data_IF_948789132831
#
_entry.id   IF_948789132831
#
_cell.length_a   1.000
_cell.length_b   1.000
_cell.length_c   1.000
_cell.angle_alpha   90.00
_cell.angle_beta   90.00
_cell.angle_gamma   90.00
#
_symmetry.space_group_name_H-M   'P 1'
#
loop_
_entity.id
_entity.type
_entity.pdbx_description
1 polymer ?
#
# COMPACT_ATOMS: atom_id res chain seq x y z
N UNK A 1 7.71 3.97 -2.70
CA UNK A 1 8.78 3.18 -2.64
C UNK A 1 9.38 3.07 -4.60
N UNK A 2 10.92 3.22 -4.43
CA UNK A 2 10.99 3.18 -6.18
C UNK A 2 12.35 2.00 -6.27
N UNK A 3 11.78 0.81 -6.53
CA UNK A 3 12.86 0.14 -7.04
C UNK A 3 14.56 0.46 -7.55
N UNK A 4 15.70 -0.18 -6.82
CA UNK A 4 16.75 0.14 -8.13
C UNK A 4 16.54 0.48 -9.54
N UNK A 5 16.34 -0.45 -10.12
CA UNK A 5 16.07 -0.28 -11.31
C UNK A 5 15.06 0.86 -11.71
N UNK A 6 14.87 1.43 -11.39
CA UNK A 6 13.74 2.68 -11.50
C UNK A 6 14.35 3.51 -11.59
N UNK A 7 15.56 4.02 -10.60
CA UNK A 7 15.60 5.53 -10.23
C UNK A 7 17.08 5.46 -11.08
N UNK A 8 17.19 7.11 -11.14
CA UNK A 8 18.64 7.91 -11.99
C UNK A 8 19.97 7.07 -11.39
N UNK A 9 19.97 7.41 -10.25
CA UNK A 9 21.22 6.53 -9.38
C UNK A 9 21.69 5.25 -9.04
N UNK A 10 20.51 4.26 -9.50
CA UNK A 10 20.79 3.08 -9.42
C UNK A 10 20.10 2.38 -7.81
N UNK A 11 19.69 3.00 -7.18
CA UNK A 11 19.24 2.73 -5.54
C UNK A 11 17.65 2.64 -4.94
N UNK A 12 17.61 2.08 -4.23
CA UNK A 12 16.59 1.47 -3.80
C UNK A 12 15.73 2.97 -2.81
N UNK A 13 14.77 3.55 -3.43
CA UNK A 13 14.13 4.89 -2.76
C UNK A 13 13.07 4.92 -1.94
N UNK A 14 13.07 5.28 -0.26
CA UNK A 14 12.13 5.35 0.11
C UNK A 14 11.51 7.34 0.60
N UNK A 15 10.16 7.28 0.25
CA UNK A 15 9.84 8.52 0.63
C UNK A 15 8.79 8.29 1.57
N UNK A 16 9.04 9.25 2.84
CA UNK A 16 8.32 8.62 3.85
C UNK A 16 7.31 9.93 3.38
N UNK A 17 5.64 9.11 3.78
CA UNK A 17 4.48 9.99 3.51
C UNK A 17 4.13 10.70 4.99
N UNK A 18 3.49 11.88 4.82
CA UNK A 18 3.70 12.65 5.75
C UNK A 18 1.72 12.31 6.40
N UNK A 19 1.22 11.88 5.66
CA UNK A 19 -0.05 11.25 6.27
C UNK A 19 -0.91 13.00 6.85
N UNK A 20 -0.81 13.86 6.19
CA UNK A 20 -1.26 15.27 7.02
C UNK A 20 -2.45 15.48 7.01
N UNK A 21 -3.45 14.37 6.30
CA UNK A 21 -4.82 14.98 6.61
C UNK A 21 -5.65 14.49 7.46
N UNK A 22 -4.69 13.73 8.37
CA UNK A 22 -5.47 12.49 9.36
C UNK A 22 -4.68 12.78 11.31
N UNK A 23 -4.96 13.93 11.71
CA UNK A 23 -3.78 14.19 12.74
C UNK A 23 -3.36 13.13 13.74
N UNK A 24 -3.93 12.03 13.57
CA UNK A 24 -3.73 11.01 14.54
C UNK A 24 -2.79 9.77 13.70
N UNK A 25 -2.51 10.16 12.26
CA UNK A 25 -1.60 9.63 11.57
C UNK A 25 -0.20 10.27 11.14
N UNK A 26 -0.72 11.29 11.20
CA UNK A 26 0.80 12.53 11.16
C UNK A 26 1.67 12.42 11.94
N UNK A 27 1.75 11.97 12.89
CA UNK A 27 2.29 11.41 14.09
C UNK A 27 3.80 10.55 13.70
N UNK A 28 3.23 9.88 12.85
CA UNK A 28 3.85 8.63 12.55
C UNK A 28 4.93 8.67 11.61
N UNK A 29 5.24 9.72 10.88
CA UNK A 29 6.22 10.13 10.08
C UNK A 29 7.43 9.96 10.78
N UNK A 30 8.30 11.01 11.55
CA UNK A 30 9.27 10.58 12.50
C UNK A 30 9.66 9.35 12.57
N UNK A 31 8.81 8.60 13.29
CA UNK A 31 9.20 7.53 13.71
C UNK A 31 9.15 6.15 12.39
N UNK A 32 8.33 6.28 11.55
CA UNK A 32 8.20 5.61 10.25
C UNK A 32 9.62 5.65 9.39
N UNK A 33 10.17 6.84 9.46
CA UNK A 33 11.75 7.18 9.08
C UNK A 33 12.69 6.80 9.68
N UNK A 34 12.24 6.63 11.13
CA UNK A 34 13.41 5.85 11.66
C UNK A 34 13.26 3.91 11.40
N UNK A 35 12.17 3.54 11.63
CA UNK A 35 12.08 2.10 11.02
C UNK A 35 12.38 2.33 10.29
N UNK A 36 12.19 2.74 9.22
CA UNK A 36 12.92 2.45 7.40
C UNK A 36 14.36 2.20 7.68
N UNK A 37 15.33 3.74 8.01
CA UNK A 37 16.32 3.58 7.95
C UNK A 37 17.14 2.60 8.79
N UNK A 38 16.18 1.70 9.88
CA UNK A 38 17.24 0.48 10.92
C UNK A 38 17.11 -0.48 9.82
N UNK A 39 15.84 -1.08 9.12
CA UNK A 39 15.33 -1.83 8.46
C UNK A 39 16.04 -1.91 7.12
N UNK A 40 16.57 -0.95 6.33
CA UNK A 40 17.39 -0.61 5.43
C UNK A 40 18.33 0.28 6.06
N UNK A 41 19.46 -0.47 6.39
CA UNK A 41 20.56 0.58 6.78
C UNK A 41 22.04 0.74 5.42
N UNK A 42 21.77 0.11 4.69
CA UNK A 42 23.05 0.40 3.78
C UNK A 42 22.44 1.45 2.92
N UNK A 43 23.55 2.49 3.27
CA UNK A 43 22.67 3.99 2.73
C UNK A 43 23.38 4.05 1.08
N UNK A 44 24.87 3.11 0.63
CA UNK A 44 25.57 2.74 -0.66
C UNK A 44 24.05 2.00 -1.16
N UNK A 45 23.40 1.49 -1.00
CA UNK A 45 22.28 0.62 -1.54
C UNK A 45 21.07 1.18 -1.49
N UNK A 46 20.71 2.03 -0.65
CA UNK A 46 19.26 2.16 -0.30
C UNK A 46 19.40 3.70 0.22
N UNK A 47 18.17 4.85 0.48
CA UNK A 47 17.98 5.69 0.39
C UNK A 47 16.56 6.22 1.31
N UNK A 48 16.39 7.00 2.28
CA UNK A 48 15.16 7.05 3.06
C UNK A 48 15.08 8.59 3.34
N UNK A 49 14.03 9.05 2.45
CA UNK A 49 13.74 10.93 2.46
C UNK A 49 12.63 10.56 3.67
N UNK A 50 13.00 11.99 3.94
CA UNK A 50 12.03 12.18 5.02
C UNK A 50 10.98 12.50 4.55
N UNK A 51 9.80 12.78 5.54
CA UNK A 51 8.45 13.25 4.47
C UNK A 51 8.19 14.35 3.78
N UNK A 52 8.07 14.73 2.96
CA UNK A 52 7.97 16.16 1.89
C UNK A 52 7.22 16.89 2.36
N UNK A 53 7.44 18.12 2.64
CA UNK A 53 7.06 19.44 3.39
C UNK A 53 6.98 20.55 2.63
N UNK A 54 5.64 21.08 3.03
CA UNK A 54 5.43 22.15 2.55
C UNK A 54 3.53 22.00 2.13
N UNK A 55 2.64 23.63 2.53
CA UNK A 55 1.60 23.92 2.85
C UNK A 55 0.77 23.30 1.52
N UNK A 56 -0.42 22.21 1.69
CA UNK A 56 -1.08 21.61 0.17
C UNK A 56 -0.58 20.24 -0.09
N UNK A 57 0.76 20.09 0.36
CA UNK A 57 1.28 19.09 -0.14
C UNK A 57 0.60 17.36 0.93
N UNK A 58 -0.37 16.94 0.73
CA UNK A 58 -0.70 15.63 1.48
C UNK A 58 -0.15 14.53 0.78
N UNK A 59 0.36 13.47 1.32
CA UNK A 59 0.87 12.56 0.57
C UNK A 59 0.66 11.51 1.73
N UNK A 60 -0.07 10.27 1.13
CA UNK A 60 -0.37 9.33 1.97
C UNK A 60 0.14 7.86 1.52
N UNK A 61 1.25 8.17 0.72
CA UNK A 61 2.22 7.38 0.57
C UNK A 61 1.87 5.72 -1.01
N UNK A 62 1.87 4.94 -0.36
CA UNK A 62 1.81 3.61 -1.23
C UNK A 62 0.29 3.35 -1.72
N UNK A 63 -0.33 3.27 -0.27
CA UNK A 63 -2.06 3.82 -0.93
C UNK A 63 -2.55 3.78 -2.30
N UNK A 64 -1.71 4.85 -2.60
CA UNK A 64 -1.42 5.83 -3.60
C UNK A 64 -0.96 5.20 -4.70
N UNK A 65 -0.25 4.42 -4.66
CA UNK A 65 0.88 4.22 -6.14
C UNK A 65 1.09 3.10 -6.63
N UNK A 66 1.33 2.39 -7.28
CA UNK A 66 1.30 0.78 -8.10
C UNK A 66 2.45 1.22 -8.97
N UNK A 67 3.09 0.15 -8.78
CA UNK A 67 4.11 -0.16 -9.61
C UNK A 67 4.12 -0.87 -10.75
N UNK A 68 3.71 -0.92 -12.28
CA UNK A 68 3.70 -1.77 -13.12
C UNK A 68 4.91 -1.98 -14.17
N UNK A 69 5.18 -3.08 -14.09
CA UNK A 69 5.97 -3.36 -15.10
C UNK A 69 5.79 -4.45 -15.98
N UNK A 70 6.65 -5.38 -17.00
CA UNK A 70 7.20 -5.85 -17.79
C UNK A 70 8.12 -7.07 -17.72
N UNK A 71 7.91 -7.75 -16.39
CA UNK A 71 9.36 -8.61 -16.34
C UNK A 71 9.93 -8.16 -15.19
N UNK A 72 10.99 -8.62 -15.01
CA UNK A 72 12.07 -7.65 -14.45
C UNK A 72 12.99 -6.76 -14.55
N UNK A 73 12.48 -5.99 -15.89
CA UNK A 73 12.75 -4.76 -15.92
C UNK A 73 12.60 -3.26 -15.71
N UNK A 74 13.00 -2.39 -15.83
CA UNK A 74 12.55 -1.02 -15.03
C UNK A 74 10.92 -0.93 -15.30
N UNK A 75 9.88 -0.11 -14.32
CA UNK A 75 8.91 -0.13 -14.19
C UNK A 75 8.08 1.00 -13.96
N UNK A 76 7.02 1.19 -14.78
CA UNK A 76 6.07 2.83 -14.91
C UNK A 76 5.68 2.67 -13.25
N UNK A 77 5.87 4.00 -13.02
CA UNK A 77 5.09 4.19 -11.86
C UNK A 77 3.84 4.89 -11.83
N UNK A 78 2.78 4.44 -11.42
CA UNK A 78 1.25 4.78 -11.62
C UNK A 78 1.06 5.92 -9.88
N UNK A 79 1.08 7.01 -9.83
CA UNK A 79 0.25 7.86 -8.79
C UNK A 79 -0.98 8.43 -9.01
N UNK A 80 -1.75 7.91 -8.11
CA UNK A 80 -3.53 8.57 -8.10
C UNK A 80 -3.29 9.66 -7.05
N UNK A 81 -3.82 10.10 -7.67
CA UNK A 81 -4.20 11.51 -6.89
C UNK A 81 -5.68 11.72 -7.00
N UNK A 82 -6.15 12.62 -5.71
CA UNK A 82 -7.97 13.49 -5.61
C UNK A 82 -8.26 14.41 -5.54
N UNK A 83 -7.14 15.53 -5.56
CA UNK A 83 -7.01 16.87 -5.71
C UNK A 83 -5.61 17.46 -6.77
N UNK A 84 -6.04 18.73 -7.41
CA UNK A 84 -4.89 19.48 -7.78
C UNK A 84 -5.11 20.94 -7.37
N UNK A 85 -4.45 21.74 -7.72
CA UNK A 85 -4.76 23.19 -6.89
C UNK A 85 -5.42 23.96 -8.43
N UNK A 86 -5.25 23.35 -9.63
CA UNK A 86 -5.55 24.06 -10.55
C UNK A 86 -7.18 23.82 -11.15
N UNK A 87 -7.39 22.76 -10.35
CA UNK A 87 -8.98 22.16 -11.06
C UNK A 87 -10.02 22.06 -9.88
N UNK A 88 -11.22 22.81 -9.77
CA UNK A 88 -12.52 22.44 -8.62
C UNK A 88 -13.16 21.09 -8.86
N UNK A 89 -12.44 20.46 -9.55
CA UNK A 89 -13.09 18.63 -9.84
C UNK A 89 -12.66 18.19 -8.86
N UNK A 90 -13.14 17.85 -7.37
CA UNK A 90 -12.88 17.07 -6.25
C UNK A 90 -13.68 16.74 -5.85
N UNK A 91 -13.81 15.60 -5.11
CA UNK A 91 -14.82 15.13 -3.74
C UNK A 91 -15.14 16.01 -2.96
N UNK A 92 -16.81 16.00 -2.99
CA UNK A 92 -17.40 16.65 -2.27
C UNK A 92 -17.87 16.78 -0.73
N UNK A 93 -17.83 15.25 -0.54
CA UNK A 93 -18.30 15.01 0.66
C UNK A 93 -17.32 14.35 1.50
N UNK A 94 -16.15 13.45 1.09
CA UNK A 94 -14.92 13.21 2.00
C UNK A 94 -13.78 14.24 1.34
N UNK A 95 -12.98 14.10 1.87
CA UNK A 95 -11.07 15.05 1.51
C UNK A 95 -10.57 14.01 0.65
N UNK A 96 -10.14 14.84 -0.09
CA UNK A 96 -9.10 14.15 -1.24
C UNK A 96 -7.31 14.02 -0.31
N UNK A 97 -7.24 13.16 0.26
CA UNK A 97 -5.71 12.88 0.99
C UNK A 97 -5.00 12.90 0.25
N UNK A 98 -4.50 12.93 -0.91
CA UNK A 98 -3.19 12.81 -1.94
C UNK A 98 -3.86 13.46 -2.73
N UNK A 99 -2.66 14.80 -3.39
CA UNK A 99 -2.56 15.77 -4.10
C UNK A 99 -1.87 15.91 -5.31
N UNK A 100 -1.69 16.33 -6.43
CA UNK A 100 -0.74 15.68 -7.40
C UNK A 100 0.36 16.40 -7.22
N UNK A 101 0.74 17.85 -6.20
CA UNK A 101 1.28 18.42 -6.61
C UNK A 101 2.44 17.70 -5.44
N UNK A 102 1.90 16.75 -4.38
CA UNK A 102 2.27 15.82 -3.08
C UNK A 102 3.25 14.61 -4.30
N UNK A 103 2.70 13.97 -4.97
CA UNK A 103 2.88 12.64 -5.42
C UNK A 103 3.66 13.74 -6.71
N UNK A 104 4.08 14.80 -7.25
CA UNK A 104 4.83 14.86 -8.10
C UNK A 104 6.44 15.11 -7.11
N UNK A 105 5.85 15.98 -6.20
CA UNK A 105 7.28 16.34 -5.29
C UNK A 105 7.71 14.73 -5.04
N UNK A 106 7.25 13.80 -4.39
CA UNK A 106 7.43 12.25 -4.32
C UNK A 106 8.45 11.22 -5.34
N UNK A 107 7.64 12.02 -6.34
CA UNK A 107 8.26 11.44 -7.72
C UNK A 107 10.08 11.73 -8.31
N UNK A 108 10.02 13.18 -7.80
CA UNK A 108 11.34 13.87 -7.64
C UNK A 108 12.32 13.38 -6.77
N UNK A 109 12.07 13.35 -5.62
CA UNK A 109 12.52 12.81 -4.02
C UNK A 109 12.87 11.38 -4.95
N UNK A 110 12.34 10.41 -5.15
CA UNK A 110 12.32 9.39 -5.09
C UNK A 110 13.30 8.85 -6.64
N UNK A 111 13.92 9.97 -7.23
CA UNK A 111 14.85 9.85 -8.11
C UNK A 111 13.62 8.77 -9.59
N UNK A 112 12.53 8.74 -10.04
CA UNK A 112 12.08 8.56 -10.67
C UNK A 112 12.17 9.51 -12.12
N UNK A 113 12.78 8.94 -13.05
CA UNK A 113 12.68 9.39 -14.77
C UNK A 113 11.27 9.62 -14.87
N UNK A 114 11.16 11.19 -15.37
CA UNK A 114 9.75 11.37 -15.95
C UNK A 114 9.36 10.56 -17.10
N UNK A 115 9.87 9.62 -17.69
CA UNK A 115 9.53 8.52 -18.67
C UNK A 115 8.74 7.41 -18.29
N UNK A 116 8.94 7.65 -16.58
CA UNK A 116 8.47 6.55 -16.19
C UNK A 116 7.21 6.71 -15.18
N UNK A 117 6.60 8.18 -15.31
CA UNK A 117 6.07 8.51 -14.27
C UNK A 117 4.35 8.45 -14.86
N UNK A 118 3.51 8.09 -14.60
CA UNK A 118 1.75 8.41 -14.77
C UNK A 118 1.44 8.67 -13.84
N UNK A 119 0.34 10.07 -13.96
CA UNK A 119 -0.65 10.43 -13.33
C UNK A 119 -1.60 10.33 -13.07
N UNK A 120 -2.59 10.05 -12.73
CA UNK A 120 -4.22 9.77 -12.91
C UNK A 120 -5.13 10.63 -11.25
N UNK A 121 -6.07 11.72 -11.60
CA UNK A 121 -6.80 11.82 -10.87
C UNK A 121 -8.00 10.39 -10.61
N UNK A 122 -7.92 9.72 -9.40
CA UNK A 122 -9.21 9.09 -9.00
C UNK A 122 -10.71 9.95 -8.94
N UNK A 123 -11.41 8.49 -9.53
CA UNK A 123 -12.38 9.79 -9.50
C UNK A 123 -13.14 10.34 -8.30
N UNK A 124 -13.68 11.32 -8.54
CA UNK A 124 -14.46 12.05 -6.66
C UNK A 124 -15.58 11.40 -6.40
N UNK A 125 -16.01 10.72 -7.41
CA UNK A 125 -17.59 10.46 -6.93
C UNK A 125 -17.28 8.81 -5.98
N UNK A 126 -15.96 8.31 -6.08
CA UNK A 126 -15.47 7.35 -5.75
C UNK A 126 -14.96 7.89 -4.34
N UNK A 127 -14.16 8.12 -4.63
CA UNK A 127 -13.63 9.00 -3.12
C UNK A 127 -15.02 9.11 -1.95
N UNK A 128 -15.99 9.98 -2.60
CA UNK A 128 -17.19 10.36 -1.88
C UNK A 128 -18.42 8.75 -1.18
N UNK A 129 -18.06 7.99 -2.54
CA UNK A 129 -18.53 6.75 -1.86
C UNK A 129 -17.42 5.74 -0.80
N UNK A 130 -16.73 6.45 -0.29
CA UNK A 130 -15.46 5.70 0.61
C UNK A 130 -14.19 5.57 0.58
N UNK A 131 -14.00 5.26 -0.87
CA UNK A 131 -12.34 5.25 -1.80
C UNK A 131 -11.77 6.33 -1.21
N UNK A 132 -10.97 6.20 0.07
CA UNK A 132 -9.93 7.50 0.49
C UNK A 132 -8.68 6.99 0.07
N UNK A 133 -8.49 5.88 -0.60
CA UNK A 133 -6.77 5.53 -0.99
C UNK A 133 -7.24 5.08 -2.33
N UNK A 134 -6.00 4.66 -3.50
CA UNK A 134 -6.29 3.60 -5.22
C UNK A 134 -6.59 2.42 -4.37
N UNK A 135 -5.68 1.95 -3.26
CA UNK A 135 -6.00 0.65 -3.03
C UNK A 135 -7.53 0.28 -2.57
N UNK A 136 -8.18 0.80 -2.46
CA UNK A 136 -9.62 0.06 -2.19
C UNK A 136 -10.53 0.03 -3.12
N UNK A 137 -9.95 0.76 -4.69
CA UNK A 137 -10.54 0.68 -5.66
C UNK A 137 -9.76 0.29 -7.01
N UNK A 138 -8.67 -0.45 -6.62
CA UNK A 138 -7.84 -0.11 -7.93
C UNK A 138 -6.12 -1.26 -7.22
N UNK A 139 -5.30 -1.93 -7.73
CA UNK A 139 -4.35 -3.14 -7.80
C UNK A 139 -3.78 -3.10 -8.64
N UNK A 140 -2.33 -3.30 -8.77
CA UNK A 140 -1.75 -3.60 -10.28
C UNK A 140 -0.54 -4.33 -9.47
N UNK A 141 0.04 -5.77 -10.37
CA UNK A 141 1.12 -6.44 -9.40
C UNK A 141 1.74 -6.67 -11.71
N UNK A 142 3.13 -6.51 -11.41
CA UNK A 142 3.71 -6.34 -13.06
C UNK A 142 2.33 -5.74 -14.09
N UNK A 143 2.25 -6.00 -15.24
CA UNK A 143 1.91 -5.77 -16.34
C UNK A 143 0.34 -6.14 -15.98
N UNK A 144 -0.02 -5.97 -14.76
CA UNK A 144 -1.77 -6.58 -14.39
C UNK A 144 -2.26 -5.02 -13.41
N UNK A 145 -3.52 -4.99 -14.29
CA UNK A 145 -4.13 -4.14 -13.52
C UNK A 145 -5.62 -4.14 -13.26
N UNK A 146 -6.05 -4.60 -11.55
CA UNK A 146 -7.33 -5.04 -11.61
C UNK A 146 -8.14 -3.62 -10.91
N UNK A 147 -9.11 -3.17 -11.42
CA UNK A 147 -9.70 -1.99 -10.94
C UNK A 147 -11.29 -1.78 -11.75
N UNK A 148 -12.10 -0.99 -10.51
CA UNK A 148 -13.31 -1.06 -11.01
C UNK A 148 -13.62 0.04 -11.85
N UNK A 149 -14.64 0.14 -12.82
CA UNK A 149 -14.75 0.99 -14.10
C UNK A 149 -14.53 2.27 -13.74
N UNK A 150 -15.22 3.22 -12.34
CA UNK A 150 -14.96 4.03 -11.30
C UNK A 150 -13.97 4.48 -10.72
N UNK A 151 -12.79 3.38 -11.17
CA UNK A 151 -11.52 4.16 -10.42
C UNK A 151 -11.12 5.29 -10.46
N UNK A 152 -10.49 5.80 -11.88
CA UNK A 152 -10.07 6.71 -12.19
C UNK A 152 -11.30 7.97 -13.38
N UNK A 153 -10.75 9.20 -13.22
CA UNK A 153 -11.86 10.05 -13.97
C UNK A 153 -11.86 10.14 -14.95
N UNK A 154 -10.32 9.64 -15.69
CA UNK A 154 -9.95 9.92 -17.12
C UNK A 154 -9.92 8.26 -17.48
N UNK A 155 -10.25 7.27 -17.10
CA UNK A 155 -10.38 6.02 -17.14
C UNK A 155 -9.56 5.84 -18.27
N UNK A 156 -10.42 6.04 -19.49
CA UNK A 156 -9.39 5.38 -20.95
C UNK A 156 -8.33 6.53 -21.19
N UNK A 157 -7.89 7.76 -21.29
CA UNK A 157 -6.72 7.96 -21.19
C UNK A 157 -5.64 7.84 -20.62
N UNK A 158 -6.15 6.98 -19.29
CA UNK A 158 -4.96 6.59 -18.26
C UNK A 158 -4.90 4.92 -18.26
N UNK A 159 -5.64 4.34 -18.92
CA UNK A 159 -5.52 3.00 -19.33
C UNK A 159 -4.46 3.30 -21.16
N UNK A 160 -4.92 3.83 -21.96
CA UNK A 160 -4.00 4.21 -22.71
C UNK A 160 -2.52 4.98 -22.32
N UNK A 161 -2.47 5.98 -21.65
CA UNK A 161 -0.79 6.11 -21.27
C UNK A 161 -0.48 4.98 -20.50
N UNK A 162 -0.72 4.08 -19.87
CA UNK A 162 -0.06 3.21 -18.97
C UNK A 162 -0.02 2.11 -19.95
N UNK A 163 -0.43 1.67 -21.06
CA UNK A 163 -0.46 0.77 -22.07
C UNK A 163 1.00 1.31 -22.94
N UNK A 164 0.85 2.41 -23.08
CA UNK A 164 1.76 2.99 -23.46
C UNK A 164 3.52 3.10 -22.84
N UNK A 165 3.17 2.74 -21.93
CA UNK A 165 4.61 2.72 -21.22
C UNK A 165 4.63 1.49 -20.90
N UNK A 166 3.96 0.20 -20.78
CA UNK A 166 4.34 -1.10 -20.72
C UNK A 166 4.40 -2.07 -22.53
N UNK A 167 4.37 -1.20 -23.29
CA UNK A 167 4.51 -0.92 -24.97
C UNK A 167 3.50 -2.03 -25.42
N UNK A 168 2.43 -1.63 -24.95
CA UNK A 168 0.86 -2.39 -25.63
C UNK A 168 0.60 -3.91 -24.96
N UNK A 169 1.67 -3.88 -23.16
CA UNK A 169 1.23 -5.43 -23.15
C UNK A 169 0.51 -5.00 -21.32
N UNK A 170 -0.48 -3.96 -21.60
CA UNK A 170 -1.00 -4.23 -19.94
C UNK A 170 -1.94 -4.70 -19.70
N UNK A 171 -2.54 -5.59 -19.01
CA UNK A 171 -3.32 -6.53 -19.07
C UNK A 171 -4.64 -5.73 -17.84
N UNK A 172 -5.51 -4.92 -18.69
CA UNK A 172 -6.29 -4.13 -17.51
C UNK A 172 -7.51 -5.34 -17.45
N UNK A 173 -7.53 -5.48 -15.66
CA UNK A 173 -8.83 -6.08 -15.37
C UNK A 173 -10.16 -5.21 -14.99
N UNK A 174 -10.86 -4.84 -15.76
CA UNK A 174 -12.28 -4.30 -15.30
C UNK A 174 -13.18 -4.82 -14.52
N UNK A 175 -13.72 -4.08 -13.47
CA UNK A 175 -14.90 -4.56 -12.72
C UNK A 175 -16.15 -3.52 -12.96
N UNK A 176 -16.96 -4.09 -14.12
CA UNK A 176 -17.81 -3.09 -13.98
C UNK A 176 -19.04 -3.09 -13.12
N UNK A 177 -19.57 -1.74 -12.81
CA UNK A 177 -20.43 -1.63 -12.06
C UNK A 177 -21.22 -2.37 -11.66
N UNK A 178 -22.11 -2.64 -12.60
CA UNK A 178 -23.40 -3.48 -12.62
C UNK A 178 -23.19 -4.76 -11.84
N UNK A 179 -21.74 -5.40 -12.28
CA UNK A 179 -21.23 -6.25 -11.95
C UNK A 179 -20.97 -6.58 -10.47
N UNK A 180 -20.31 -5.55 -9.44
CA UNK A 180 -19.76 -5.22 -8.07
C UNK A 180 -20.64 -3.74 -8.35
N UNK A 181 -20.71 -3.45 -7.40
CA UNK A 181 -21.30 -1.81 -7.19
C UNK A 181 -19.89 -1.39 -6.59
N UNK A 182 -19.86 -0.14 -6.74
CA UNK A 182 -18.58 0.51 -5.58
C UNK A 182 -19.61 0.48 -4.42
N UNK A 183 -20.26 0.70 -3.91
CA UNK A 183 -21.02 0.17 -2.41
C UNK A 183 -20.27 -1.53 -1.72
N UNK A 184 -20.30 -2.13 -2.86
CA UNK A 184 -19.57 -3.31 -2.71
C UNK A 184 -18.49 -3.55 -2.68
N UNK A 185 -17.96 -2.56 -3.97
CA UNK A 185 -16.49 -3.31 -3.56
C UNK A 185 -15.34 -2.72 -2.56
N UNK A 186 -16.57 -1.15 -1.86
CA UNK A 186 -15.91 -0.37 -1.02
C UNK A 186 -15.91 -1.59 0.52
N UNK A 187 -17.33 -1.94 0.62
CA UNK A 187 -17.67 -3.01 2.08
C UNK A 187 -17.04 -4.16 1.77
N UNK A 188 -16.37 -5.10 0.94
CA UNK A 188 -15.72 -5.91 0.52
C UNK A 188 -14.40 -6.10 0.41
N UNK A 189 -13.45 -4.92 0.52
CA UNK A 189 -12.17 -4.63 0.12
C UNK A 189 -11.49 -5.33 -1.08
N UNK A 190 -12.38 -5.61 -1.85
CA UNK A 190 -11.73 -6.09 -3.16
C UNK A 190 -10.58 -6.42 -3.93
N UNK A 191 -10.80 -4.76 -3.83
CA UNK A 191 -9.20 -4.29 -4.50
C UNK A 191 -8.09 -3.81 -3.31
N UNK A 192 -8.82 -3.89 -2.35
CA UNK A 192 -7.55 -3.90 -1.22
C UNK A 192 -6.89 -5.45 -0.86
N UNK A 193 -7.14 -6.23 -1.70
CA UNK A 193 -6.15 -7.49 -1.78
C UNK A 193 -5.21 -7.26 -1.95
N UNK A 194 -4.24 -8.10 -1.93
CA UNK A 194 -2.91 -8.45 -2.70
C UNK A 194 -3.48 -8.97 -3.74
N UNK A 195 -2.26 -8.36 -5.30
CA UNK A 195 -2.15 -9.40 -6.24
C UNK A 195 -0.53 -9.39 -5.89
N UNK A 196 -0.42 -10.76 -5.98
CA UNK A 196 1.17 -11.78 -5.94
C UNK A 196 1.35 -12.64 -7.33
N UNK A 197 2.34 -12.78 -7.84
CA UNK A 197 2.92 -13.60 -8.80
C UNK A 197 3.31 -15.06 -8.16
N UNK A 198 2.65 -15.91 -8.66
CA UNK A 198 3.11 -17.54 -8.26
C UNK A 198 4.68 -17.67 -9.34
N UNK A 199 5.24 -18.96 -8.64
CA UNK A 199 6.15 -19.38 -9.04
C UNK A 199 6.34 -19.96 -11.31
N UNK A 200 4.75 -20.41 -10.89
CA UNK A 200 4.44 -20.86 -12.59
C UNK A 200 4.21 -19.76 -13.11
N UNK A 201 4.59 -18.58 -12.79
CA UNK A 201 4.36 -16.90 -13.82
C UNK A 201 2.35 -16.84 -13.37
N UNK A 202 1.29 -17.62 -13.06
CA UNK A 202 -0.10 -17.39 -12.30
C UNK A 202 0.20 -16.18 -11.26
N UNK A 203 -0.91 -15.52 -11.42
CA UNK A 203 -1.25 -14.52 -9.79
C UNK A 203 -2.42 -15.42 -9.30
N UNK A 204 -2.04 -14.75 -8.02
CA UNK A 204 -3.40 -15.29 -6.88
C UNK A 204 -3.45 -13.86 -6.28
N UNK A 205 -4.66 -13.90 -6.16
CA UNK A 205 -5.47 -12.75 -5.57
C UNK A 205 -5.64 -13.13 -3.61
N UNK A 206 -4.99 -12.68 -2.95
CA UNK A 206 -4.72 -12.56 -1.62
C UNK A 206 -6.31 -11.62 -1.09
N UNK A 207 -7.38 -11.96 -0.79
CA UNK A 207 -8.49 -10.54 0.00
C UNK A 207 -9.06 -11.43 0.90
N UNK A 208 -9.91 -10.13 2.08
CA UNK A 208 -10.38 -10.37 3.04
C UNK A 208 -11.48 -11.44 2.79
N UNK A 209 -12.16 -11.84 3.91
CA UNK A 209 -13.37 -12.87 4.08
C UNK A 209 -14.66 -12.19 3.77
N UNK A 210 -14.92 -10.60 3.67
CA UNK A 210 -15.76 -10.19 3.45
C UNK A 210 -15.91 -10.09 1.77
N UNK A 211 -14.67 -10.34 0.81
CA UNK A 211 -14.92 -10.76 -0.12
C UNK A 211 -16.15 -12.05 -0.75
N UNK A 212 -15.70 -12.92 0.12
CA UNK A 212 -16.87 -13.98 0.40
C UNK A 212 -18.47 -14.15 0.47
N UNK A 213 -18.51 -13.06 1.18
CA UNK A 213 -19.84 -12.91 2.09
C UNK A 213 -20.76 -11.97 1.57
N UNK A 214 -20.28 -11.09 0.05
CA UNK A 214 -20.69 -10.50 -0.31
C UNK A 214 -21.05 -11.60 -2.21
N UNK A 215 -22.22 -11.79 -1.72
CA UNK A 215 -22.80 -12.51 -2.89
C UNK A 215 -22.01 -12.12 -4.36
N UNK A 216 -22.04 -10.51 -4.88
CA UNK A 216 -21.81 -10.08 -5.75
C UNK A 216 -20.43 -10.23 -5.88
N UNK A 217 -19.20 -10.20 -5.01
CA UNK A 217 -18.18 -10.20 -4.98
C UNK A 217 -17.63 -11.66 -5.06
N UNK A 218 -18.24 -12.25 -4.55
CA UNK A 218 -17.90 -14.05 -4.72
C UNK A 218 -18.51 -14.60 -6.17
N UNK A 219 -19.41 -14.27 -6.68
CA UNK A 219 -19.84 -14.83 -7.77
C UNK A 219 -18.96 -13.75 -9.22
N UNK A 220 -18.38 -12.64 -9.12
CA UNK A 220 -17.30 -12.04 -9.75
C UNK A 220 -16.34 -12.48 -9.44
N UNK A 221 -15.48 -13.00 -8.09
CA UNK A 221 -14.52 -13.82 -8.36
C UNK A 221 -14.43 -15.31 -8.73
N UNK A 222 -15.43 -15.87 -8.74
CA UNK A 222 -15.68 -17.50 -9.15
C UNK A 222 -15.34 -17.00 -10.85
N UNK A 223 -16.22 -15.91 -11.71
CA UNK A 223 -15.93 -16.15 -12.87
C UNK A 223 -14.92 -15.28 -13.14
N UNK A 224 -14.09 -14.07 -12.91
CA UNK A 224 -12.38 -14.10 -12.41
C UNK A 224 -11.71 -15.36 -13.00
N UNK A 225 -12.10 -16.39 -12.21
CA UNK A 225 -10.71 -17.56 -11.99
C UNK A 225 -11.28 -18.56 -13.13
N UNK A 226 -12.67 -18.56 -13.77
CA UNK A 226 -13.10 -19.13 -14.94
C UNK A 226 -12.84 -19.03 -15.91
N UNK A 227 -12.16 -17.39 -15.97
CA UNK A 227 -11.53 -16.50 -17.56
C UNK A 227 -10.18 -16.93 -17.75
N UNK A 228 -9.64 -17.72 -18.59
CA UNK A 228 -8.86 -18.06 -19.26
C UNK A 228 -7.64 -16.72 -19.99
N UNK A 229 -8.47 -15.75 -20.01
CA UNK A 229 -7.93 -14.54 -20.67
C UNK A 229 -7.07 -13.77 -19.99
N UNK A 230 -7.10 -14.25 -18.26
CA UNK A 230 -6.25 -13.26 -17.50
C UNK A 230 -5.46 -14.33 -16.67
N UNK A 231 -4.47 -14.05 -15.92
CA UNK A 231 -3.66 -14.34 -15.12
C UNK A 231 -3.84 -15.08 -13.81
N UNK A 232 -5.21 -14.87 -13.43
CA UNK A 232 -5.48 -14.78 -11.69
C UNK A 232 -6.17 -16.33 -11.67
N UNK A 233 -5.32 -17.25 -11.33
CA UNK A 233 -6.11 -18.41 -11.03
C UNK A 233 -6.54 -18.81 -9.92
N UNK A 234 -5.93 -18.24 -8.59
CA UNK A 234 -6.25 -18.49 -6.97
C UNK A 234 -6.78 -17.18 -6.63
N UNK A 235 -7.17 -17.54 -5.44
CA UNK A 235 -7.94 -16.90 -4.28
C UNK A 235 -7.90 -17.65 -3.09
N UNK A 236 -7.05 -16.43 -2.17
CA UNK A 236 -6.71 -16.92 -0.84
C UNK A 236 -7.82 -15.67 -0.25
N UNK A 237 -8.42 -16.72 0.54
CA UNK A 237 -9.41 -15.88 1.38
C UNK A 237 -8.91 -15.72 3.16
N UNK A 238 -8.21 -14.48 4.01
CA UNK A 238 -8.39 -14.55 4.98
C UNK A 238 -9.15 -13.83 5.97
N UNK A 239 -9.70 -14.24 7.30
CA UNK A 239 -9.27 -13.33 8.06
C UNK A 239 -8.94 -12.48 8.76
N UNK A 240 -9.51 -10.89 8.53
CA UNK A 240 -8.79 -9.52 9.11
C UNK A 240 -9.63 -8.91 9.87
N UNK A 241 -10.35 -9.60 10.31
CA UNK A 241 -12.14 -8.37 11.06
C UNK A 241 -11.18 -7.55 12.03
N UNK A 242 -10.71 -7.70 12.58
CA UNK A 242 -9.82 -6.58 13.51
C UNK A 242 -9.34 -5.63 12.60
N UNK A 243 -8.68 -5.44 11.52
CA UNK A 243 -8.06 -4.64 10.59
C UNK A 243 -9.10 -3.90 9.74
N UNK A 244 -10.13 -5.15 9.57
CA UNK A 244 -11.14 -4.69 8.29
C UNK A 244 -12.28 -3.65 8.99
N UNK A 245 -11.98 -3.77 10.27
CA UNK A 245 -13.47 -2.80 11.18
C UNK A 245 -12.41 -1.70 11.38
N UNK A 246 -11.36 -0.90 11.24
CA UNK A 246 -10.63 -0.21 10.90
C UNK A 246 -10.30 0.21 9.17
N UNK A 247 -11.01 -0.13 8.81
CA UNK A 247 -10.76 0.13 7.24
C UNK A 247 -9.58 -0.32 6.72
N UNK A 248 -8.82 -1.76 7.22
CA UNK A 248 -7.73 -1.93 6.33
C UNK A 248 -7.84 -3.36 6.58
N UNK A 249 -7.67 -3.40 5.11
CA UNK A 249 -7.59 -5.19 4.00
C UNK A 249 -6.36 -5.68 4.13
N UNK A 250 -6.09 -6.48 3.18
CA UNK A 250 -4.54 -7.40 3.04
C UNK A 250 -3.79 -6.51 2.54
N UNK A 251 -3.72 -5.81 1.36
CA UNK A 251 -2.99 -4.75 0.98
C UNK A 251 -2.64 -3.36 1.87
N UNK A 252 -3.28 -3.08 3.10
CA UNK A 252 -3.05 -1.82 3.58
C UNK A 252 -2.12 -2.59 4.57
N UNK A 253 -1.68 -3.83 5.45
CA UNK A 253 -0.98 -4.31 6.26
C UNK A 253 0.29 -4.26 5.74
N UNK A 254 0.26 -4.24 4.37
CA UNK A 254 1.89 -4.40 3.72
C UNK A 254 2.22 -3.45 2.75
N UNK A 255 3.77 -3.06 2.75
CA UNK A 255 4.35 -2.14 1.98
C UNK A 255 4.94 -3.30 0.77
N UNK A 256 5.00 -2.97 0.02
CA UNK A 256 5.90 -3.59 -1.32
C UNK A 256 6.87 -3.04 -1.33
N UNK A 257 7.93 -3.45 -1.82
CA UNK A 257 9.19 -2.95 -1.85
C UNK A 257 10.21 -4.24 -3.11
N UNK A 258 10.06 -3.41 -3.68
CA UNK A 258 10.91 -4.58 -5.17
C UNK A 258 12.43 -4.71 -4.90
N UNK A 259 13.00 -5.55 -4.69
CA UNK A 259 13.94 -5.81 -4.37
C UNK A 259 15.54 -6.44 -5.60
N UNK A 260 16.27 -5.68 -5.40
CA UNK A 260 17.33 -6.88 -6.83
C UNK A 260 17.99 -8.21 -6.43
N UNK A 261 18.21 -8.82 -6.87
CA UNK A 261 19.07 -10.07 -6.45
C UNK A 261 20.39 -9.24 -5.68
N UNK A 262 20.76 -9.89 -4.35
CA UNK A 262 21.68 -9.16 -3.47
C UNK A 262 21.22 -7.77 -2.83
N UNK A 263 20.07 -7.30 -2.95
CA UNK A 263 19.85 -6.17 -2.04
C UNK A 263 18.88 -6.67 -0.91
N UNK A 264 18.27 -8.11 -0.98
CA UNK A 264 17.90 -8.83 0.64
C UNK A 264 18.63 -8.76 1.61
N UNK A 265 20.05 -9.02 1.26
CA UNK A 265 21.46 -9.24 2.19
C UNK A 265 21.65 -8.08 2.74
N UNK A 266 20.90 -6.66 2.45
CA UNK A 266 21.36 -5.40 2.82
C UNK A 266 19.75 -5.17 3.72
N UNK A 267 19.02 -5.63 3.65
CA UNK A 267 18.16 -5.92 4.78
C UNK A 267 18.51 -6.18 6.09
N UNK A 268 18.15 -5.45 6.94
CA UNK A 268 18.16 -6.11 8.46
C UNK A 268 18.08 -7.23 8.47
N UNK A 269 18.74 -8.76 8.95
CA UNK A 269 18.00 -9.46 8.68
C UNK A 269 17.05 -10.11 10.02
N UNK A 270 17.13 -9.40 11.24
CA UNK A 270 16.22 -9.54 11.84
C UNK A 270 14.90 -9.10 11.84
N UNK A 271 14.19 -7.89 10.45
CA UNK A 271 13.35 -7.70 9.75
C UNK A 271 12.32 -8.89 8.92
N UNK A 272 13.19 -9.92 8.25
CA UNK A 272 12.76 -10.91 7.30
C UNK A 272 12.10 -12.00 7.90
N UNK A 273 10.70 -12.65 7.48
CA UNK A 273 10.40 -13.87 7.83
C UNK A 273 11.17 -14.84 8.00
N UNK A 274 10.92 -15.76 9.04
CA UNK A 274 11.48 -16.74 9.13
C UNK A 274 10.75 -17.62 10.30
N UNK A 275 10.50 -18.59 10.60
CA UNK A 275 9.64 -19.92 10.91
C UNK A 275 9.91 -19.58 12.99
N UNK A 276 11.00 -19.48 12.92
CA UNK A 276 11.50 -19.14 14.73
C UNK A 276 11.29 -17.51 15.01
N UNK A 277 10.91 -16.82 13.96
CA UNK A 277 10.49 -15.67 14.48
C UNK A 277 9.50 -15.37 14.70
N UNK A 278 8.59 -15.88 13.99
CA UNK A 278 6.77 -16.03 13.62
C UNK A 278 6.52 -16.31 15.10
N UNK A 279 7.20 -17.44 15.20
CA UNK A 279 6.89 -18.08 16.53
C UNK A 279 7.21 -17.28 17.75
N UNK A 280 8.36 -16.55 17.88
CA UNK A 280 8.52 -15.44 19.01
C UNK A 280 7.57 -14.14 19.09
N UNK A 281 7.09 -13.75 18.20
CA UNK A 281 6.35 -13.02 17.75
C UNK A 281 5.08 -13.14 18.35
N UNK A 282 4.55 -14.22 17.52
CA UNK A 282 3.50 -14.79 18.42
C UNK A 282 3.61 -15.35 19.98
N UNK A 283 4.23 -15.72 20.62
CA UNK A 283 4.42 -15.66 21.77
C UNK A 283 4.57 -14.61 22.62
N UNK A 284 5.51 -13.49 22.09
CA UNK A 284 5.58 -11.88 22.20
C UNK A 284 4.03 -11.32 22.16
N UNK A 285 3.08 -11.47 21.67
CA UNK A 285 1.84 -10.91 20.99
C UNK A 285 0.71 -11.53 22.21
N UNK A 286 0.96 -13.24 22.64
CA UNK A 286 0.26 -13.76 23.42
C UNK A 286 0.49 -13.39 25.17
N UNK A 287 1.66 -13.01 25.18
CA UNK A 287 2.19 -12.22 26.49
C UNK A 287 1.90 -10.38 26.78
N UNK A 288 1.72 -10.04 25.83
CA UNK A 288 1.82 -8.55 25.96
C UNK A 288 0.30 -7.71 25.47
N UNK A 289 -0.40 -8.62 24.51
CA UNK A 289 -1.29 -8.02 24.07
C UNK A 289 -2.47 -8.48 25.02
N UNK A 290 -3.81 -7.49 25.01
CA UNK A 290 -4.69 -7.56 25.98
C UNK A 290 -5.91 -8.39 25.13
N UNK A 291 -6.81 -9.44 25.32
CA UNK A 291 -8.07 -9.56 24.72
C UNK A 291 -8.84 -8.70 24.48
N UNK A 292 -9.15 -7.68 24.88
CA UNK A 292 -10.31 -6.98 24.91
C UNK A 292 -9.26 -5.08 25.42
N UNK A 293 -9.26 -4.30 24.67
CA UNK A 293 -9.46 -2.72 24.82
C UNK A 293 -9.93 -1.98 24.35
N UNK A 294 -10.38 -1.09 25.43
CA UNK A 294 -11.48 0.16 25.58
C UNK A 294 -11.00 1.27 25.38
N UNK A 295 -11.55 2.42 24.85
CA UNK A 295 -11.00 3.68 24.98
C UNK A 295 -10.95 4.36 25.94
N UNK A 296 -11.37 3.64 27.49
CA UNK A 296 -11.00 4.37 28.70
C UNK A 296 -9.73 3.69 29.52
N UNK A 297 -9.49 2.16 28.51
CA UNK A 297 -8.19 2.30 29.16
C UNK A 297 -6.99 2.65 28.74
N UNK A 298 -7.21 3.38 27.76
CA UNK A 298 -5.74 4.85 27.33
C UNK A 298 -5.45 5.64 28.42
N UNK A 299 -6.40 5.37 29.74
CA UNK A 299 -6.18 6.92 30.61
C UNK A 299 -5.50 5.70 31.26
N UNK A 300 -5.04 4.59 31.51
CA UNK A 300 -4.34 3.94 32.84
C UNK A 300 -2.90 4.13 32.35
N UNK A 301 -2.30 4.28 33.38
CA UNK A 301 -0.93 4.54 33.45
C UNK A 301 -0.17 3.01 33.43
N UNK A 302 -0.57 1.78 34.26
CA UNK A 302 -0.69 0.54 34.13
C UNK A 302 -0.13 0.06 32.42
N UNK A 303 -1.34 0.37 31.41
CA UNK A 303 -0.85 0.09 30.24
C UNK A 303 -0.21 0.58 29.17
N UNK A 304 0.30 1.66 29.58
CA UNK A 304 1.20 2.71 29.37
C UNK A 304 2.77 2.55 29.73
N UNK A 305 2.65 1.68 30.77
CA UNK A 305 3.93 1.10 31.31
C UNK A 305 4.08 -0.41 30.78
N UNK A 306 3.31 -0.88 30.62
CA UNK A 306 2.89 -2.56 30.18
C UNK A 306 3.54 -2.29 28.58
N UNK A 307 3.08 -1.16 27.56
CA UNK A 307 3.14 -0.79 26.13
C UNK A 307 4.54 -0.57 26.39
N UNK A 308 5.39 -0.05 26.45
CA UNK A 308 7.02 0.78 26.90
C UNK A 308 7.66 -0.52 26.76
N UNK A 309 6.98 -1.90 28.16
CA UNK A 309 8.44 -2.97 28.66
C UNK A 309 7.97 -3.75 27.03
N UNK A 310 6.44 -3.89 26.71
CA UNK A 310 6.75 -4.77 25.49
C UNK A 310 7.45 -4.21 23.68
N UNK A 311 6.78 -2.70 24.02
CA UNK A 311 8.07 -2.42 22.48
C UNK A 311 9.74 -2.68 23.05
N UNK A 312 10.14 -2.65 24.52
CA UNK A 312 11.54 -3.10 24.59
C UNK A 312 12.05 -4.41 24.10
N UNK A 313 10.75 -5.47 24.65
CA UNK A 313 11.07 -6.21 24.35
C UNK A 313 11.25 -7.00 22.96
N UNK A 314 10.15 -6.14 21.96
CA UNK A 314 10.09 -6.34 20.30
C UNK A 314 11.53 -5.75 19.55
N UNK A 315 11.60 -4.66 19.89
CA UNK A 315 13.01 -4.47 19.85
C UNK A 315 14.31 -5.19 19.92
N UNK A 316 14.31 -5.81 21.26
CA UNK A 316 15.21 -7.24 21.44
C UNK A 316 14.72 -7.99 20.67
N UNK A 317 13.53 -8.51 20.45
CA UNK A 317 13.32 -9.62 19.07
C UNK A 317 13.82 -9.21 17.72
N UNK A 318 14.03 -7.90 17.30
CA UNK A 318 13.90 -7.28 16.18
C UNK A 318 15.60 -6.83 15.93
N UNK A 319 15.72 -6.69 16.83
CA UNK A 319 17.19 -6.06 16.93
C UNK A 319 17.55 -4.66 16.84
N UNK A 320 16.30 -4.21 16.99
CA UNK A 320 16.78 -2.44 16.63
C UNK A 320 16.62 -1.54 18.16
N UNK A 321 17.61 -1.43 18.64
CA UNK A 321 17.84 -0.88 20.10
C UNK A 321 17.57 0.42 19.73
N UNK A 322 17.29 1.18 20.85
CA UNK A 322 16.70 3.01 20.93
C UNK A 322 15.98 3.29 19.49
N UNK A 323 15.08 2.50 19.32
CA UNK A 323 14.31 2.51 17.63
C UNK A 323 13.17 3.57 18.41
N UNK A 324 12.59 3.32 19.49
CA UNK A 324 11.65 4.51 20.26
C UNK A 324 11.91 5.73 20.90
N UNK A 325 11.05 6.55 20.94
CA UNK A 325 11.97 7.76 22.16
C UNK A 325 12.00 7.39 23.43
N UNK A 326 11.21 6.70 24.10
CA UNK A 326 11.30 6.45 25.30
C UNK A 326 12.67 5.67 25.38
N UNK A 327 12.94 5.31 24.51
CA UNK A 327 14.16 4.23 24.69
C UNK A 327 15.92 4.75 24.76
N UNK A 328 15.50 6.41 24.82
CA UNK A 328 16.48 7.37 24.65
C UNK A 328 17.22 8.47 25.90
#
# INVERSE_FOLDING_TARGET
VAPAPDTEDGRLHFAVANLQTMPHRRIEAPTTEAILRRVFPDESRMVVHPAIDGDGLTDEGAANHTRLATGDGPGTHFFVYGSRSDSDLAPRRHVARQTLAASRAVADVLEIPESRRVFAQQHPDAIDAGVFHNDVIAVGNREVLLHHEMAFLETDRTLAELDRHLDGRLISIQVPGDRVSLEDAVRSYLFNSQLVTMPDESMALVCPSECRDSAAVSSYLDDLLADDSNPIDAVHVFDLRQSMHNGGGPACLRLRVGLRPGDVEAVHPACLYTESRYERLVDWVGRWYPEELVAADLADPALLASTRDALDELTGILELPGLYDFQR
#
